data_IF_365685498431
#
_entry.id   IF_365685498431
#
_cell.length_a   1.000
_cell.length_b   1.000
_cell.length_c   1.000
_cell.angle_alpha   90.00
_cell.angle_beta   90.00
_cell.angle_gamma   90.00
#
_symmetry.space_group_name_H-M   'P 1'
#
loop_
_entity.id
_entity.type
_entity.pdbx_description
1 polymer ?
#
# COMPACT_ATOMS: atom_id res chain seq x y z
N UNK A 1 15.27 -6.00 -7.23
CA UNK A 1 14.12 -5.22 -7.44
C UNK A 1 13.62 -5.59 -8.86
N UNK A 2 12.39 -6.03 -8.44
CA UNK A 2 11.38 -6.05 -8.93
C UNK A 2 11.00 -4.88 -9.91
N UNK A 3 9.96 -5.29 -11.63
CA UNK A 3 10.57 -3.90 -12.40
C UNK A 3 9.01 -2.86 -11.42
N UNK A 4 7.97 -3.21 -10.82
CA UNK A 4 6.98 -2.51 -10.19
C UNK A 4 8.20 -1.55 -9.20
N UNK A 5 9.22 -1.97 -8.47
CA UNK A 5 9.81 -1.33 -7.49
C UNK A 5 10.16 -0.33 -8.21
N UNK A 6 11.14 -0.69 -9.19
CA UNK A 6 12.08 0.02 -10.30
C UNK A 6 11.13 1.12 -10.64
N UNK A 7 10.08 0.95 -10.81
CA UNK A 7 8.96 2.13 -11.79
C UNK A 7 8.57 2.82 -10.70
N UNK A 8 8.14 2.27 -9.34
CA UNK A 8 8.19 3.25 -8.36
C UNK A 8 8.82 4.18 -7.88
N UNK A 9 10.43 3.48 -7.87
CA UNK A 9 11.54 4.44 -6.84
C UNK A 9 11.69 5.75 -8.23
N UNK A 10 11.36 5.79 -9.52
CA UNK A 10 11.23 6.62 -10.79
C UNK A 10 10.46 7.73 -10.58
N UNK A 11 9.29 7.43 -9.86
CA UNK A 11 7.92 8.17 -9.74
C UNK A 11 7.84 9.28 -8.30
N UNK A 12 7.15 10.32 -8.80
CA UNK A 12 7.21 11.39 -7.47
C UNK A 12 6.54 10.73 -6.29
N UNK A 13 6.72 10.78 -5.01
CA UNK A 13 5.47 10.06 -4.21
C UNK A 13 4.35 9.81 -4.07
N UNK A 14 3.73 11.00 -4.38
CA UNK A 14 2.49 11.06 -5.09
C UNK A 14 2.04 10.02 -5.81
N UNK A 15 2.53 10.45 -7.41
CA UNK A 15 2.38 9.80 -8.08
C UNK A 15 2.46 8.32 -8.18
N UNK A 16 3.43 7.64 -7.08
CA UNK A 16 3.93 6.49 -6.98
C UNK A 16 2.49 6.10 -6.11
N UNK A 17 2.15 6.54 -5.19
CA UNK A 17 1.14 6.13 -4.44
C UNK A 17 0.08 6.23 -4.78
N UNK A 18 -0.42 6.85 -5.79
CA UNK A 18 -1.43 6.47 -6.48
C UNK A 18 -1.25 5.72 -7.53
N UNK A 19 -0.11 5.50 -8.69
CA UNK A 19 -0.43 4.51 -9.49
C UNK A 19 -0.46 2.80 -8.46
N UNK A 20 -0.38 2.88 -7.68
CA UNK A 20 -0.24 1.71 -6.42
C UNK A 20 -1.47 1.28 -5.92
N UNK A 21 -1.72 2.32 -5.50
CA UNK A 21 -3.28 2.14 -5.17
C UNK A 21 -4.06 2.04 -6.34
N UNK A 22 -3.91 2.31 -7.44
CA UNK A 22 -4.90 1.68 -8.75
C UNK A 22 -4.66 0.61 -8.81
N UNK A 23 -3.31 0.15 -8.91
CA UNK A 23 -3.11 -1.50 -9.05
C UNK A 23 -3.83 -2.33 -8.03
N UNK A 24 -3.57 -2.01 -6.61
CA UNK A 24 -4.23 -2.42 -5.73
C UNK A 24 -5.58 -2.57 -5.74
N UNK A 25 -6.77 -1.86 -6.30
CA UNK A 25 -8.04 -1.55 -6.21
C UNK A 25 -8.48 -2.51 -7.79
N UNK A 26 -7.68 -2.50 -8.34
CA UNK A 26 -7.56 -4.38 -9.91
C UNK A 26 -7.31 -5.52 -8.85
N UNK A 27 -6.46 -5.39 -8.29
CA UNK A 27 -5.89 -6.64 -8.08
C UNK A 27 -6.61 -7.34 -6.55
N UNK A 28 -7.14 -6.67 -5.45
CA UNK A 28 -7.70 -6.63 -4.59
C UNK A 28 -9.31 -7.66 -4.62
N UNK A 29 -10.13 -7.05 -5.53
CA UNK A 29 -11.56 -7.92 -5.52
C UNK A 29 -10.88 -9.53 -5.64
N UNK A 30 -10.31 -9.40 -6.48
CA UNK A 30 -9.60 -11.05 -6.95
C UNK A 30 -9.07 -11.97 -5.98
N UNK A 31 -8.55 -11.49 -4.95
CA UNK A 31 -7.93 -12.43 -4.11
C UNK A 31 -9.00 -13.05 -3.13
N UNK A 32 -8.70 -13.79 -2.33
CA UNK A 32 -10.01 -14.91 -1.34
C UNK A 32 -9.77 -14.19 -0.05
N UNK A 33 -10.54 -14.73 1.11
CA UNK A 33 -10.45 -13.88 2.36
C UNK A 33 -9.77 -13.86 3.38
N UNK A 34 -8.59 -14.63 3.29
CA UNK A 34 -7.19 -15.21 3.62
C UNK A 34 -6.41 -14.32 2.98
N UNK A 35 -5.96 -13.85 1.78
CA UNK A 35 -4.88 -13.37 0.80
C UNK A 35 -5.88 -11.77 1.10
N UNK A 36 -6.79 -11.54 1.29
CA UNK A 36 -7.33 -10.11 1.91
C UNK A 36 -6.80 -9.14 2.75
N UNK A 37 -7.18 -10.10 4.10
CA UNK A 37 -6.80 -9.84 5.01
C UNK A 37 -5.00 -9.45 5.32
N UNK A 38 -4.15 -10.76 4.65
CA UNK A 38 -2.79 -10.06 4.50
C UNK A 38 -2.38 -9.23 4.01
N UNK A 39 -3.15 -8.74 2.78
CA UNK A 39 -2.65 -7.78 1.76
C UNK A 39 -3.24 -6.38 2.70
N UNK A 40 -4.17 -6.15 3.35
CA UNK A 40 -3.99 -5.17 4.52
C UNK A 40 -3.21 -5.18 5.79
N UNK A 41 -2.83 -5.92 6.08
CA UNK A 41 -1.86 -6.24 7.47
C UNK A 41 -0.64 -5.67 6.65
N UNK A 42 -0.14 -5.89 5.89
CA UNK A 42 1.11 -5.67 4.93
C UNK A 42 1.13 -4.55 4.74
N UNK A 43 0.05 -3.87 3.62
CA UNK A 43 -0.10 -2.00 3.67
C UNK A 43 -0.30 -1.50 4.92
N UNK A 44 -0.81 -1.75 5.92
CA UNK A 44 -0.91 -1.24 7.04
C UNK A 44 0.21 -0.87 8.20
N UNK A 45 0.81 -2.46 7.71
CA UNK A 45 2.24 -2.68 8.48
C UNK A 45 1.71 -3.43 9.91
N UNK A 46 2.46 -3.95 10.78
CA UNK A 46 1.94 -4.89 12.03
C UNK A 46 1.52 -3.36 12.88
N UNK A 47 0.46 -3.13 14.05
CA UNK A 47 0.43 -2.03 14.78
C UNK A 47 1.98 -2.19 15.79
N UNK A 48 2.81 -1.72 15.07
CA UNK A 48 4.12 -2.09 16.03
C UNK A 48 4.71 -1.11 15.38
N UNK A 49 4.78 0.18 15.65
CA UNK A 49 5.42 1.00 15.31
C UNK A 49 5.86 2.04 13.96
N UNK A 50 5.12 2.38 13.48
CA UNK A 50 5.17 3.59 13.28
C UNK A 50 3.76 4.82 12.75
N UNK A 51 4.38 6.17 12.98
CA UNK A 51 3.60 7.67 12.96
C UNK A 51 2.58 8.02 12.03
N UNK A 52 1.75 7.10 11.83
CA UNK A 52 0.39 7.85 11.09
C UNK A 52 -0.46 8.58 12.10
N UNK A 53 -0.59 8.11 13.12
CA UNK A 53 -1.87 8.56 13.88
C UNK A 53 -1.76 10.12 14.61
N UNK A 54 -0.25 10.68 14.00
CA UNK A 54 -0.26 12.18 14.41
C UNK A 54 -1.13 13.09 13.88
N UNK A 55 -1.38 13.40 12.34
CA UNK A 55 -2.20 14.24 12.35
C UNK A 55 -3.66 14.57 11.92
N UNK A 56 -3.98 13.93 12.91
CA UNK A 56 -5.78 13.83 13.11
C UNK A 56 -6.12 14.20 14.68
N UNK A 57 -5.86 15.50 15.04
CA UNK A 57 -5.87 16.39 16.28
C UNK A 57 -6.77 17.74 15.30
N UNK A 58 -7.98 18.22 15.55
CA UNK A 58 -8.25 18.90 15.11
C UNK A 58 -9.01 19.59 16.64
#
# INVERSE_FOLDING_TARGET
MNEIEAIVARLEPKEAAAAVARAARAVFPLLDDEARREFIEQMLGEPGEDKVVGMVHL
#
